data_IF_947588724568
#
_entry.id   IF_947588724568
#
_cell.length_a   1.000
_cell.length_b   1.000
_cell.length_c   1.000
_cell.angle_alpha   90.00
_cell.angle_beta   90.00
_cell.angle_gamma   90.00
#
_symmetry.space_group_name_H-M   'P 1'
#
loop_
_entity.id
_entity.type
_entity.pdbx_description
1 polymer ?
#
# COMPACT_ATOMS: atom_id res chain seq x y z
N UNK A 1 -19.87 -24.27 -26.86
CA UNK A 1 -18.39 -24.17 -26.29
C UNK A 1 -18.12 -24.78 -25.24
N UNK A 2 -17.77 -25.92 -24.93
CA UNK A 2 -17.66 -26.88 -23.94
C UNK A 2 -16.81 -25.88 -22.85
N UNK A 3 -17.15 -25.19 -21.76
CA UNK A 3 -15.86 -24.87 -20.72
C UNK A 3 -14.70 -25.51 -20.55
N UNK A 4 -14.31 -25.21 -20.26
CA UNK A 4 -12.74 -26.07 -19.78
C UNK A 4 -13.08 -26.79 -18.54
N UNK A 5 -12.81 -28.27 -17.78
CA UNK A 5 -13.34 -28.67 -16.43
C UNK A 5 -12.70 -27.77 -15.63
N UNK A 6 -12.82 -27.82 -14.89
CA UNK A 6 -12.96 -26.64 -13.69
C UNK A 6 -11.68 -27.44 -12.83
N UNK A 7 -10.64 -26.83 -12.91
CA UNK A 7 -9.13 -27.35 -11.48
C UNK A 7 -10.04 -27.38 -10.65
N UNK A 8 -9.48 -28.64 -10.27
CA UNK A 8 -10.10 -28.96 -9.05
C UNK A 8 -8.83 -29.91 -8.01
N UNK A 9 -7.77 -29.92 -8.78
CA UNK A 9 -6.20 -30.89 -7.51
C UNK A 9 -5.68 -29.46 -6.78
N UNK A 10 -5.83 -29.83 -5.60
CA UNK A 10 -4.80 -28.78 -5.01
C UNK A 10 -3.31 -29.29 -4.92
N UNK A 11 -2.87 -29.83 -5.67
CA UNK A 11 -1.67 -30.55 -6.00
C UNK A 11 -1.04 -29.79 -7.29
N UNK A 12 -2.14 -29.13 -8.23
CA UNK A 12 -1.59 -29.10 -9.26
C UNK A 12 -0.12 -28.15 -9.23
N UNK A 13 0.74 -27.65 -9.97
CA UNK A 13 2.00 -27.15 -10.15
C UNK A 13 1.52 -25.16 -9.65
N UNK A 14 0.78 -24.82 -10.70
CA UNK A 14 -0.14 -23.72 -10.68
C UNK A 14 -0.60 -22.99 -9.45
N UNK A 15 -1.16 -23.37 -9.02
CA UNK A 15 -2.05 -23.73 -7.88
C UNK A 15 -0.87 -23.66 -6.15
N UNK A 16 0.09 -24.57 -6.73
CA UNK A 16 1.34 -24.61 -5.23
C UNK A 16 1.91 -23.26 -6.00
N UNK A 17 2.04 -22.89 -6.80
CA UNK A 17 3.31 -21.71 -7.48
C UNK A 17 2.47 -20.42 -6.84
N UNK A 18 1.07 -20.50 -7.15
CA UNK A 18 0.27 -19.25 -6.40
C UNK A 18 0.14 -19.42 -5.12
N UNK A 19 0.19 -20.56 -3.98
CA UNK A 19 0.56 -20.80 -2.63
C UNK A 19 1.84 -19.93 -2.69
N UNK A 20 2.50 -20.31 -2.80
CA UNK A 20 4.24 -20.26 -2.85
C UNK A 20 4.38 -18.30 -2.90
N UNK A 21 3.66 -17.86 -3.06
CA UNK A 21 3.76 -15.78 -3.17
C UNK A 21 2.92 -15.48 -2.12
N UNK A 22 2.87 -16.42 -0.78
CA UNK A 22 2.96 -16.25 0.40
C UNK A 22 4.38 -15.59 0.94
N UNK A 23 5.07 -16.36 0.84
CA UNK A 23 6.49 -16.05 0.72
C UNK A 23 6.76 -14.74 0.09
N UNK A 24 7.73 -14.19 0.69
CA UNK A 24 8.93 -12.69 0.40
C UNK A 24 9.72 -13.12 -0.61
N UNK A 25 10.32 -14.36 -0.44
CA UNK A 25 11.12 -14.70 -0.96
C UNK A 25 10.87 -14.69 -2.46
N UNK A 26 9.83 -15.59 -2.33
CA UNK A 26 9.24 -16.35 -3.85
C UNK A 26 8.86 -14.69 -5.04
N UNK A 27 8.38 -13.86 -3.96
CA UNK A 27 7.61 -13.39 -4.55
C UNK A 27 9.14 -12.11 -4.92
N UNK A 28 10.06 -11.24 -4.33
CA UNK A 28 11.16 -11.25 -4.65
C UNK A 28 11.92 -12.12 -5.64
N UNK A 29 11.80 -13.26 -5.83
CA UNK A 29 12.60 -13.82 -6.91
C UNK A 29 11.90 -14.17 -8.56
N UNK A 30 10.34 -13.87 -8.09
CA UNK A 30 9.34 -13.76 -9.35
C UNK A 30 9.02 -12.17 -9.49
N UNK A 31 9.37 -11.35 -9.05
CA UNK A 31 8.61 -10.18 -9.21
C UNK A 31 6.85 -9.94 -9.62
N UNK A 32 6.45 -11.35 -9.01
CA UNK A 32 5.13 -11.57 -8.67
C UNK A 32 4.40 -11.52 -7.15
N UNK A 33 2.90 -11.06 -7.17
CA UNK A 33 2.50 -10.81 -5.84
C UNK A 33 1.03 -11.52 -5.88
N UNK A 34 0.32 -12.33 -5.28
CA UNK A 34 -0.77 -12.34 -5.30
C UNK A 34 -2.18 -11.22 -4.61
N UNK A 35 -3.03 -11.17 -5.32
CA UNK A 35 -4.27 -10.59 -4.70
C UNK A 35 -5.53 -11.28 -4.32
N UNK A 36 -5.78 -11.30 -3.54
CA UNK A 36 -7.18 -12.02 -2.93
C UNK A 36 -8.32 -10.59 -2.87
N UNK A 37 -9.00 -11.21 -3.28
CA UNK A 37 -10.42 -10.21 -3.25
C UNK A 37 -11.03 -9.30 -4.45
N UNK A 38 -12.07 -9.01 -5.00
CA UNK A 38 -12.43 -8.78 -5.64
C UNK A 38 -12.35 -6.99 -5.92
N UNK A 39 -12.23 -6.32 -5.17
CA UNK A 39 -12.21 -4.63 -4.84
C UNK A 39 -10.56 -4.89 -5.15
N UNK A 40 -9.77 -5.12 -4.64
CA UNK A 40 -8.50 -5.20 -4.33
C UNK A 40 -7.17 -5.29 -6.05
N UNK A 41 -8.74 -6.46 -6.50
CA UNK A 41 -8.25 -6.45 -8.24
C UNK A 41 -8.84 -5.49 -8.98
N UNK A 42 -9.92 -4.88 -8.64
CA UNK A 42 -10.35 -4.03 -9.32
C UNK A 42 -9.56 -2.50 -9.78
N UNK A 43 -9.25 -2.64 -8.56
CA UNK A 43 -8.03 -1.28 -8.37
C UNK A 43 -6.87 -1.59 -9.14
N UNK A 44 -6.52 -2.66 -9.19
CA UNK A 44 -5.08 -3.60 -9.96
C UNK A 44 -5.45 -3.46 -11.31
N UNK A 45 -6.33 -3.52 -11.55
CA UNK A 45 -7.06 -3.37 -13.13
C UNK A 45 -6.87 -2.14 -13.98
N UNK A 46 -7.66 -1.44 -12.88
CA UNK A 46 -7.89 -0.01 -13.15
C UNK A 46 -6.53 1.01 -13.31
N UNK A 47 -5.46 0.59 -12.39
CA UNK A 47 -4.26 0.87 -12.53
C UNK A 47 -3.26 0.48 -13.37
N UNK A 48 -4.25 -0.47 -14.58
CA UNK A 48 -3.02 -1.11 -15.88
C UNK A 48 -2.13 -2.27 -14.61
N UNK A 49 -2.16 -2.78 -13.58
CA UNK A 49 -1.24 -3.77 -13.56
C UNK A 49 -1.57 -5.29 -14.29
N UNK A 50 -0.32 -5.82 -14.49
CA UNK A 50 -0.12 -6.70 -14.93
C UNK A 50 -1.02 -7.84 -14.66
N UNK A 51 -1.86 -8.68 -14.75
CA UNK A 51 -2.06 -10.08 -14.32
C UNK A 51 -1.92 -11.35 -15.47
N UNK A 52 -0.43 -11.60 -14.30
CA UNK A 52 0.25 -13.03 -14.83
C UNK A 52 -1.27 -14.27 -14.93
N UNK A 53 -1.77 -14.67 -14.05
CA UNK A 53 -2.37 -15.62 -14.00
C UNK A 53 -3.91 -15.27 -13.40
N UNK A 54 -5.10 -15.79 -13.22
CA UNK A 54 -6.49 -15.63 -12.49
C UNK A 54 -7.06 -17.11 -12.09
N UNK A 55 -7.79 -17.09 -11.14
CA UNK A 55 -8.23 -18.60 -10.75
C UNK A 55 -10.12 -17.90 -10.07
N UNK A 56 -11.17 -18.20 -10.84
CA UNK A 56 -12.43 -18.23 -10.36
C UNK A 56 -13.09 -19.09 -9.82
N UNK A 57 -13.75 -19.06 -8.91
CA UNK A 57 -14.87 -20.26 -8.79
C UNK A 57 -15.96 -19.66 -8.57
N UNK A 58 -16.82 -20.11 -9.99
CA UNK A 58 -18.10 -19.29 -10.47
C UNK A 58 -19.11 -19.33 -8.91
N UNK A 59 -19.15 -20.79 -8.52
CA UNK A 59 -20.38 -20.90 -7.37
C UNK A 59 -19.88 -20.30 -6.18
N UNK A 60 -18.78 -19.36 -5.93
CA UNK A 60 -18.11 -18.67 -4.85
C UNK A 60 -18.75 -16.99 -5.55
N UNK A 61 -18.53 -16.63 -6.54
CA UNK A 61 -18.84 -15.09 -6.64
C UNK A 61 -20.25 -14.79 -6.72
N UNK A 62 -20.06 -13.76 -5.64
CA UNK A 62 -21.49 -13.58 -4.97
C UNK A 62 -21.45 -11.74 -5.07
N UNK A 63 -20.62 -11.43 -5.20
CA UNK A 63 -20.56 -9.74 -4.96
C UNK A 63 -20.77 -8.90 -6.53
N UNK A 64 -21.19 -7.55 -6.30
CA UNK A 64 -21.72 -7.41 -7.84
C UNK A 64 -19.52 -6.92 -7.95
N UNK A 65 -19.11 -6.27 -7.08
CA UNK A 65 -17.40 -6.42 -7.33
C UNK A 65 -17.18 -7.80 -8.07
N UNK A 66 -17.03 -8.86 -7.50
CA UNK A 66 -16.90 -10.04 -7.78
C UNK A 66 -17.06 -10.46 -9.40
N UNK A 67 -18.74 -10.09 -9.75
CA UNK A 67 -18.83 -10.39 -11.06
C UNK A 67 -18.42 -9.40 -12.19
N UNK A 68 -17.93 -8.15 -11.47
CA UNK A 68 -17.10 -7.35 -12.40
C UNK A 68 -15.52 -7.88 -12.82
N UNK A 69 -15.13 -8.02 -11.43
CA UNK A 69 -13.82 -8.53 -11.64
C UNK A 69 -13.71 -9.53 -12.49
N UNK A 70 -14.71 -10.13 -12.58
CA UNK A 70 -14.56 -11.41 -13.56
C UNK A 70 -14.40 -11.18 -15.30
N UNK A 71 -15.66 -10.36 -14.62
CA UNK A 71 -16.09 -9.88 -16.35
C UNK A 71 -14.53 -9.41 -17.30
N UNK A 72 -14.16 -8.24 -16.40
CA UNK A 72 -12.47 -7.99 -16.64
C UNK A 72 -11.89 -8.70 -17.18
N UNK A 73 -11.74 -9.84 -16.37
CA UNK A 73 -10.35 -10.26 -16.24
C UNK A 73 -11.03 -11.61 -17.89
N UNK A 74 -12.10 -11.60 -18.09
CA UNK A 74 -12.74 -12.57 -18.83
C UNK A 74 -12.14 -11.84 -20.37
N UNK A 75 -12.81 -10.24 -20.05
CA UNK A 75 -12.20 -9.16 -21.84
C UNK A 75 -10.47 -9.13 -21.47
N UNK A 76 -9.60 -9.86 -20.78
CA UNK A 76 -8.53 -9.15 -20.80
C UNK A 76 -7.39 -10.09 -21.08
N UNK A 77 -6.86 -10.99 -19.80
CA UNK A 77 -6.30 -12.13 -19.97
C UNK A 77 -7.25 -13.12 -19.52
N UNK A 78 -8.15 -13.13 -19.62
CA UNK A 78 -9.26 -14.62 -19.43
C UNK A 78 -8.54 -15.35 -17.43
N UNK A 79 -9.10 -16.26 -17.61
CA UNK A 79 -9.19 -16.87 -16.20
C UNK A 79 -9.33 -18.36 -15.94
N UNK A 80 -9.01 -19.25 -15.11
CA UNK A 80 -8.88 -20.76 -15.07
C UNK A 80 -10.39 -20.91 -13.63
N UNK A 81 -11.11 -21.35 -14.91
CA UNK A 81 -12.08 -21.94 -13.68
C UNK A 81 -11.57 -22.96 -12.71
N UNK A 82 -11.92 -22.71 -11.53
CA UNK A 82 -11.39 -23.53 -10.18
C UNK A 82 -12.73 -23.92 -8.95
N UNK A 83 -12.51 -25.30 -8.32
CA UNK A 83 -13.24 -25.55 -7.42
C UNK A 83 -13.26 -24.88 -6.25
N UNK A 84 -14.32 -24.87 -5.58
CA UNK A 84 -14.46 -23.79 -3.58
C UNK A 84 -13.25 -24.36 -3.15
N UNK A 85 -12.47 -25.74 -3.49
CA UNK A 85 -11.63 -26.67 -2.55
C UNK A 85 -10.20 -25.58 -2.76
N UNK A 86 -10.18 -25.32 -4.50
CA UNK A 86 -9.04 -24.60 -4.59
C UNK A 86 -8.84 -23.54 -4.64
N UNK A 87 -9.88 -22.73 -4.55
CA UNK A 87 -9.78 -20.86 -4.31
C UNK A 87 -9.98 -21.16 -2.96
N UNK A 88 -10.27 -21.55 -1.96
CA UNK A 88 -10.24 -21.83 -0.60
C UNK A 88 -8.56 -21.58 -0.16
N UNK A 89 -8.19 -22.76 -1.16
CA UNK A 89 -6.66 -22.94 -0.98
C UNK A 89 -5.33 -21.80 -0.94
N UNK A 90 -6.35 -20.69 -2.24
CA UNK A 90 -5.23 -19.53 -2.78
C UNK A 90 -5.80 -18.12 -2.16
N UNK A 91 -6.90 -18.39 -1.45
CA UNK A 91 -7.05 -16.93 -0.60
C UNK A 91 -6.44 -16.77 0.65
N UNK A 92 -6.77 -15.86 1.11
CA UNK A 92 -6.64 -15.70 2.66
C UNK A 92 -7.49 -15.19 3.36
N UNK A 93 -7.51 -15.76 4.49
CA UNK A 93 -8.83 -16.08 5.57
C UNK A 93 -9.85 -16.90 5.51
N UNK A 94 -10.68 -16.73 6.31
CA UNK A 94 -12.15 -17.51 6.14
C UNK A 94 -13.13 -17.14 5.03
N UNK A 95 -13.19 -16.22 4.12
CA UNK A 95 -14.19 -15.97 3.13
C UNK A 95 -13.14 -15.81 1.80
N UNK A 96 -13.19 -16.79 1.15
CA UNK A 96 -13.28 -16.26 -0.57
C UNK A 96 -14.03 -15.73 -1.39
N UNK A 97 -14.29 -14.56 -1.93
CA UNK A 97 -14.79 -13.67 -3.06
C UNK A 97 -14.98 -14.62 -4.28
N UNK A 98 -13.97 -15.68 -4.12
CA UNK A 98 -14.28 -16.81 -6.01
C UNK A 98 -13.55 -16.39 -6.93
N UNK A 99 -12.61 -14.86 -5.92
CA UNK A 99 -11.80 -14.76 -7.50
C UNK A 99 -10.20 -14.27 -6.61
N UNK A 100 -8.98 -14.84 -6.96
CA UNK A 100 -7.83 -14.29 -7.04
C UNK A 100 -6.86 -14.42 -7.73
N UNK A 101 -5.66 -13.50 -8.03
CA UNK A 101 -5.25 -13.36 -9.32
C UNK A 101 -3.83 -13.25 -8.73
N UNK A 102 -3.08 -13.66 -10.02
CA UNK A 102 -1.63 -13.29 -9.49
C UNK A 102 -1.20 -11.77 -10.82
N UNK A 103 -0.62 -11.20 -9.84
CA UNK A 103 -0.23 -9.99 -10.52
C UNK A 103 1.38 -9.63 -10.75
N UNK A 104 1.82 -8.92 -11.74
CA UNK A 104 3.37 -8.61 -11.89
C UNK A 104 3.13 -7.32 -10.31
N UNK A 105 4.13 -7.21 -9.61
CA UNK A 105 4.74 -5.94 -8.85
C UNK A 105 4.95 -4.80 -9.19
N UNK A 106 3.99 -3.69 -9.35
CA UNK A 106 4.51 -2.38 -9.66
C UNK A 106 6.06 -1.92 -9.41
N UNK A 107 6.37 -1.21 -9.88
CA UNK A 107 7.89 -0.57 -9.72
C UNK A 107 7.74 0.11 -8.54
N UNK A 108 8.95 0.09 -7.48
CA UNK A 108 8.92 0.97 -6.77
C UNK A 108 9.98 1.74 -6.61
N UNK A 109 10.65 2.07 -7.64
CA UNK A 109 11.79 3.15 -8.13
C UNK A 109 11.23 4.90 -7.19
N UNK A 110 12.41 4.75 -6.16
CA UNK A 110 12.42 6.12 -5.64
C UNK A 110 12.41 7.15 -7.01
N UNK A 111 13.56 7.26 -7.33
CA UNK A 111 14.25 7.88 -9.01
C UNK A 111 12.55 8.29 -9.53
N UNK A 112 11.99 7.41 -10.31
CA UNK A 112 11.08 7.06 -11.00
C UNK A 112 9.89 7.82 -10.44
N UNK A 113 9.52 7.78 -9.28
CA UNK A 113 8.43 8.43 -8.51
C UNK A 113 8.02 10.32 -8.19
N UNK A 114 9.42 10.34 -7.71
CA UNK A 114 10.10 11.39 -7.36
C UNK A 114 10.48 12.69 -8.81
N UNK A 115 11.07 11.77 -9.84
CA UNK A 115 10.62 12.46 -10.92
C UNK A 115 9.14 12.84 -11.47
N UNK A 116 8.13 11.86 -11.60
CA UNK A 116 6.73 12.24 -11.70
C UNK A 116 6.08 13.08 -10.80
N UNK A 117 5.90 13.41 -9.44
CA UNK A 117 5.06 14.08 -8.41
C UNK A 117 5.06 15.45 -9.06
N UNK A 118 4.00 15.66 -9.04
CA UNK A 118 3.39 17.27 -9.11
C UNK A 118 4.17 18.25 -8.74
N UNK A 119 4.39 19.77 -8.78
CA UNK A 119 4.92 21.17 -8.33
C UNK A 119 4.85 21.26 -6.64
N UNK A 120 3.52 21.00 -6.39
CA UNK A 120 3.34 20.98 -4.71
C UNK A 120 2.74 19.47 -4.14
N UNK A 121 3.25 18.64 -4.35
CA UNK A 121 2.72 17.41 -4.02
C UNK A 121 2.84 17.15 -2.19
N UNK A 122 1.90 16.27 -1.90
CA UNK A 122 1.67 16.03 -0.70
C UNK A 122 2.21 14.72 -0.33
N UNK A 123 3.57 14.21 -0.05
CA UNK A 123 4.06 13.26 0.46
C UNK A 123 3.67 12.50 1.77
N UNK A 124 3.71 11.26 1.72
CA UNK A 124 3.53 10.53 3.33
C UNK A 124 4.95 9.82 3.17
N UNK A 125 5.57 9.77 3.97
CA UNK A 125 6.65 8.57 4.53
C UNK A 125 6.48 8.35 5.74
N UNK A 126 6.84 6.95 5.31
CA UNK A 126 6.86 5.67 6.53
C UNK A 126 8.04 5.11 6.80
N UNK A 127 8.52 5.31 7.95
CA UNK A 127 9.91 4.61 8.20
C UNK A 127 9.91 3.21 8.89
N UNK A 128 10.60 2.86 8.51
CA UNK A 128 10.48 1.64 9.42
C UNK A 128 9.39 0.11 9.94
N UNK A 129 8.01 0.82 8.95
CA UNK A 129 7.11 -0.15 8.76
C UNK A 129 7.58 -1.43 8.75
N UNK A 130 7.02 -2.20 10.29
CA UNK A 130 6.51 -3.86 10.15
C UNK A 130 5.70 -4.11 9.83
N UNK A 131 4.63 -3.99 10.14
CA UNK A 131 3.63 -4.53 10.29
C UNK A 131 2.55 -4.07 8.56
N UNK A 132 2.14 -5.15 7.79
CA UNK A 132 1.41 -4.83 6.66
C UNK A 132 -0.02 -4.28 6.96
N UNK A 133 -0.55 -4.30 7.91
CA UNK A 133 -1.79 -3.88 8.23
C UNK A 133 -1.78 -2.37 8.75
N UNK A 134 -0.42 -1.80 9.36
CA UNK A 134 -0.17 -0.37 9.32
C UNK A 134 -0.17 0.23 8.33
N UNK A 135 0.85 -0.68 7.24
CA UNK A 135 1.22 0.17 5.80
C UNK A 135 0.02 0.29 5.11
N UNK A 136 -1.10 -0.84 5.01
CA UNK A 136 -2.39 -1.19 4.02
C UNK A 136 -3.09 0.13 5.25
N UNK A 137 -3.39 0.67 6.09
CA UNK A 137 -4.42 1.67 6.59
C UNK A 137 -3.66 3.15 6.44
N UNK A 138 -2.35 3.47 6.30
CA UNK A 138 -1.41 4.30 5.82
C UNK A 138 -1.82 4.93 4.20
N UNK A 139 -1.71 3.69 3.62
CA UNK A 139 -2.01 4.29 2.37
C UNK A 139 -3.49 3.90 1.95
N UNK A 140 -4.35 3.56 2.52
CA UNK A 140 -5.36 3.69 2.26
C UNK A 140 -6.16 5.13 2.93
N UNK A 141 -5.81 5.91 4.18
CA UNK A 141 -5.97 6.96 4.31
C UNK A 141 -4.82 8.50 3.72
N UNK A 142 -3.70 7.77 3.02
CA UNK A 142 -3.00 8.81 2.24
C UNK A 142 -3.87 8.69 0.84
N UNK A 143 -4.72 8.03 0.09
CA UNK A 143 -5.43 8.15 -0.86
C UNK A 143 -6.50 8.73 -0.42
N UNK A 144 -7.22 8.19 0.77
CA UNK A 144 -8.78 9.27 0.89
C UNK A 144 -8.17 10.96 1.50
N UNK A 145 -7.04 11.29 1.41
CA UNK A 145 -6.59 11.99 1.90
C UNK A 145 -5.98 13.07 0.54
N UNK A 146 -6.05 12.57 -0.72
CA UNK A 146 -5.31 12.98 -1.86
C UNK A 146 -4.20 13.19 -1.93
N UNK A 147 -3.21 12.53 -0.98
CA UNK A 147 -1.67 12.20 -1.25
C UNK A 147 -1.67 11.80 -2.48
N UNK A 148 -0.07 12.30 -3.03
CA UNK A 148 0.49 12.29 -4.43
C UNK A 148 1.40 10.51 -4.63
N UNK A 149 1.88 10.81 -3.45
CA UNK A 149 2.87 9.69 -2.68
C UNK A 149 2.74 8.44 -1.71
N UNK A 150 3.08 7.88 -1.15
CA UNK A 150 3.56 7.14 -0.34
C UNK A 150 5.02 6.44 -0.37
N UNK A 151 5.87 6.75 0.69
CA UNK A 151 7.45 6.36 0.51
C UNK A 151 7.75 5.51 1.46
N UNK A 152 8.50 4.26 1.57
CA UNK A 152 8.66 3.27 2.47
C UNK A 152 10.04 3.67 2.61
N UNK A 153 10.24 4.20 4.19
CA UNK A 153 11.87 4.33 4.29
C UNK A 153 12.17 3.43 5.38
N UNK A 154 13.29 3.11 4.74
CA UNK A 154 14.43 1.38 5.03
C UNK A 154 13.08 0.59 5.95
N UNK A 155 11.93 0.49 4.95
CA UNK A 155 11.32 -0.52 5.08
C UNK A 155 11.00 -2.16 5.39
N UNK A 156 10.82 -2.63 6.49
CA UNK A 156 10.84 -3.67 7.04
C UNK A 156 9.80 -4.73 6.64
N UNK A 157 9.06 -4.54 6.04
CA UNK A 157 7.41 -5.18 5.07
C UNK A 157 7.85 -4.46 3.59
N UNK A 158 7.39 -6.02 3.17
CA UNK A 158 7.16 -6.01 1.38
C UNK A 158 6.09 -5.09 1.30
N UNK A 159 6.23 -4.18 0.85
CA UNK A 159 4.98 -3.53 -0.26
C UNK A 159 3.99 -3.77 -0.72
N UNK A 160 4.41 -4.93 -1.73
CA UNK A 160 3.25 -5.51 -2.30
C UNK A 160 2.85 -7.08 -1.40
N UNK A 161 3.32 -6.81 -0.13
CA UNK A 161 2.64 -8.15 1.19
C UNK A 161 1.04 -8.43 0.85
N UNK A 162 0.57 -9.66 0.65
CA UNK A 162 -1.24 -9.82 0.24
C UNK A 162 -1.36 -9.01 1.32
N UNK A 163 -1.21 -9.25 2.79
CA UNK A 163 -1.57 -8.58 3.90
C UNK A 163 -2.13 -6.96 3.54
N UNK A 164 -0.77 -6.38 3.39
CA UNK A 164 -1.02 -4.90 2.56
C UNK A 164 -1.87 -4.70 1.59
N UNK A 165 -2.08 -4.98 0.92
CA UNK A 165 -3.19 -5.04 -0.50
C UNK A 165 -4.61 -5.06 0.65
N UNK A 166 -4.75 -6.16 0.90
CA UNK A 166 -6.18 -5.93 1.64
C UNK A 166 -6.01 -5.46 2.57
N UNK A 167 -5.21 -5.32 3.42
CA UNK A 167 -5.62 -3.72 4.47
C UNK A 167 -5.68 -2.24 4.10
N UNK A 168 -4.88 -2.12 2.89
CA UNK A 168 -4.99 -1.00 1.92
C UNK A 168 -6.36 -0.82 1.23
N UNK A 169 -7.59 -2.01 1.03
CA UNK A 169 -8.04 -2.34 -0.13
C UNK A 169 -7.49 -2.04 -1.43
N UNK A 170 -6.76 -2.27 -1.88
CA UNK A 170 -6.11 -2.15 -3.20
C UNK A 170 -5.64 -0.64 -3.44
N UNK A 171 -5.81 0.34 -2.50
CA UNK A 171 -5.37 1.58 -2.87
C UNK A 171 -3.74 1.78 -3.16
N UNK A 172 -2.94 0.14 -2.82
CA UNK A 172 -1.75 0.56 -3.12
C UNK A 172 -1.11 0.60 -4.40
N UNK A 173 -2.19 -0.27 -5.30
CA UNK A 173 -2.08 -0.19 -6.76
C UNK A 173 -2.22 1.31 -7.24
N UNK A 174 -3.43 2.49 -6.83
CA UNK A 174 -3.83 3.71 -7.33
C UNK A 174 -2.93 4.29 -6.75
N UNK A 175 -2.35 4.53 -5.75
CA UNK A 175 -1.45 5.66 -4.98
C UNK A 175 -0.13 5.25 -5.32
N UNK A 176 1.10 5.90 -6.39
CA UNK A 176 2.47 5.83 -6.59
C UNK A 176 3.12 5.72 -5.16
N UNK A 177 3.98 4.40 -5.03
CA UNK A 177 4.37 3.68 -3.81
C UNK A 177 6.04 3.61 -4.44
N UNK A 178 7.13 3.79 -3.31
CA UNK A 178 8.36 3.39 -3.97
C UNK A 178 8.91 3.55 -2.50
N UNK A 179 10.10 2.86 -1.83
CA UNK A 179 10.92 2.07 -1.04
C UNK A 179 12.46 2.69 -1.22
N UNK A 180 12.85 3.34 -0.35
CA UNK A 180 14.05 3.53 -0.42
C UNK A 180 15.00 3.72 1.00
N UNK A 181 16.35 3.67 1.33
CA UNK A 181 16.88 4.27 2.43
C UNK A 181 16.63 5.68 2.90
N UNK A 182 16.28 5.50 4.61
CA UNK A 182 15.87 7.48 5.28
C UNK A 182 16.70 8.21 4.16
N UNK A 183 18.05 8.11 4.00
CA UNK A 183 18.68 9.14 3.88
C UNK A 183 18.39 9.52 2.37
N UNK A 184 18.55 8.53 1.42
CA UNK A 184 17.93 8.82 -0.42
C UNK A 184 17.13 8.81 -0.60
N UNK A 185 15.60 9.09 0.52
CA UNK A 185 14.24 9.27 0.18
C UNK A 185 14.65 10.97 0.94
N UNK A 186 15.26 11.33 1.88
CA UNK A 186 15.30 12.82 2.48
C UNK A 186 15.99 13.75 1.11
N UNK A 187 16.68 12.67 0.75
CA UNK A 187 17.63 13.93 -0.01
C UNK A 187 16.97 14.10 -1.24
N UNK A 188 16.02 13.16 -1.70
CA UNK A 188 15.23 13.17 -3.27
C UNK A 188 14.20 14.09 -2.90
N UNK A 189 13.76 14.45 -1.55
CA UNK A 189 12.32 15.18 -0.82
C UNK A 189 12.98 16.37 -1.24
N UNK A 190 14.44 16.88 -0.63
CA UNK A 190 14.37 18.37 -0.42
C UNK A 190 15.16 19.18 -1.69
N UNK A 191 15.72 17.64 -2.69
CA UNK A 191 16.45 18.57 -3.93
C UNK A 191 14.89 18.56 -4.43
N UNK A 192 13.81 18.21 -4.77
CA UNK A 192 12.38 18.54 -5.43
C UNK A 192 11.68 19.70 -4.52
N UNK A 193 12.60 19.99 -3.42
CA UNK A 193 12.09 21.53 -2.91
C UNK A 193 10.34 21.45 -1.68
N UNK A 194 10.59 20.09 -1.54
CA UNK A 194 9.77 19.54 -0.37
C UNK A 194 9.67 19.52 0.94
N UNK A 195 9.15 20.42 1.19
CA UNK A 195 9.25 20.66 2.61
C UNK A 195 9.01 19.18 3.50
N UNK A 196 10.02 18.87 4.71
CA UNK A 196 9.92 17.98 5.84
C UNK A 196 9.38 17.77 6.94
N UNK A 197 8.29 17.46 7.38
CA UNK A 197 7.97 17.67 8.44
C UNK A 197 7.92 16.16 9.09
N UNK A 198 8.79 16.06 10.42
CA UNK A 198 8.33 14.49 11.01
C UNK A 198 7.93 14.54 12.32
N UNK A 199 7.08 13.49 12.60
CA UNK A 199 6.08 13.42 13.40
C UNK A 199 7.06 13.07 14.81
N UNK A 200 6.95 13.75 15.95
CA UNK A 200 7.87 12.98 17.06
C UNK A 200 7.21 13.23 18.22
N UNK A 201 6.90 12.75 19.44
CA UNK A 201 6.86 13.04 20.75
C UNK A 201 7.80 13.64 21.36
N UNK A 202 8.67 13.41 20.97
CA UNK A 202 9.35 15.02 21.86
C UNK A 202 9.38 16.02 21.44
N UNK A 203 9.08 16.14 20.03
CA UNK A 203 9.19 17.77 19.22
C UNK A 203 8.33 18.99 20.47
N UNK A 204 8.87 20.06 20.56
CA UNK A 204 8.46 21.62 21.49
C UNK A 204 6.79 21.76 20.57
N UNK A 205 7.03 22.11 19.24
CA UNK A 205 5.50 22.41 17.91
C UNK A 205 5.06 21.29 18.02
N UNK A 206 3.55 22.03 17.58
CA UNK A 206 2.40 21.23 18.20
C UNK A 206 2.07 20.83 16.40
N UNK A 207 1.36 20.33 16.09
CA UNK A 207 1.26 19.88 14.21
C UNK A 207 0.79 20.96 13.73
N UNK A 208 -0.54 21.59 14.75
CA UNK A 208 -1.30 23.29 13.93
C UNK A 208 -0.69 23.92 14.54
N UNK A 209 0.31 24.44 14.66
CA UNK A 209 1.55 25.82 14.84
C UNK A 209 2.44 25.11 13.29
N UNK A 210 2.12 24.38 12.78
CA UNK A 210 3.32 23.64 11.91
C UNK A 210 2.57 24.73 10.15
N UNK A 211 3.09 25.09 8.88
CA UNK A 211 2.61 25.39 8.08
C UNK A 211 2.79 24.12 7.26
N UNK A 212 1.63 23.61 7.04
CA UNK A 212 0.95 22.32 6.20
C UNK A 212 0.69 22.31 5.06
N UNK A 213 1.22 23.50 3.99
CA UNK A 213 0.98 23.66 2.70
C UNK A 213 2.08 23.84 1.68
N UNK A 214 1.51 23.85 0.53
CA UNK A 214 2.53 23.54 -0.32
C UNK A 214 3.15 22.14 -0.81
N UNK A 215 4.52 22.30 -1.34
CA UNK A 215 4.96 20.95 -1.43
C UNK A 215 5.36 20.55 -0.03
N UNK A 216 5.26 19.30 0.58
CA UNK A 216 4.85 18.59 1.77
C UNK A 216 4.99 16.86 1.81
N UNK A 217 6.39 16.83 2.53
CA UNK A 217 6.60 15.65 2.41
C UNK A 217 6.48 15.17 4.80
N UNK A 218 5.23 14.28 4.97
CA UNK A 218 5.13 13.78 6.40
C UNK A 218 5.64 12.78 6.50
N UNK A 219 6.70 13.00 7.44
CA UNK A 219 7.50 11.51 7.87
C UNK A 219 6.88 10.77 9.50
N UNK A 220 6.77 9.83 9.35
CA UNK A 220 6.29 8.81 10.86
C UNK A 220 7.35 7.92 10.42
N UNK A 221 7.47 7.74 11.76
CA UNK A 221 8.54 6.31 12.31
C UNK A 221 8.14 5.52 13.01
N UNK A 222 8.65 4.61 12.97
CA UNK A 222 7.77 2.88 13.13
C UNK A 222 7.90 2.96 14.70
N UNK A 223 6.42 2.40 15.58
CA UNK A 223 5.96 1.98 16.92
C UNK A 223 6.50 1.58 17.57
N UNK A 224 7.88 1.02 17.39
CA UNK A 224 9.35 0.53 18.37
C UNK A 224 10.16 1.75 18.52
N UNK A 225 10.61 1.81 17.40
CA UNK A 225 11.84 2.87 17.38
C UNK A 225 12.03 4.28 17.19
N UNK A 226 10.26 4.40 16.67
CA UNK A 226 10.31 6.20 16.04
C UNK A 226 11.05 6.31 15.16
N UNK A 227 11.65 6.97 14.50
CA UNK A 227 12.30 7.55 13.35
C UNK A 227 14.44 7.56 14.08
N UNK A 228 14.48 7.36 12.80
CA UNK A 228 16.07 6.90 13.11
C UNK A 228 16.62 8.63 12.46
N UNK A 229 17.89 8.93 13.12
CA UNK A 229 18.92 9.68 12.96
C UNK A 229 18.98 10.33 11.62
N UNK A 230 18.87 9.80 10.72
CA UNK A 230 18.34 10.24 9.65
C UNK A 230 17.44 11.89 9.36
N UNK A 231 16.85 11.71 9.62
CA UNK A 231 15.33 12.59 10.19
C UNK A 231 15.74 13.68 11.29
N UNK A 232 16.91 13.88 12.12
CA UNK A 232 17.45 14.61 12.93
C UNK A 232 18.05 16.07 11.85
N UNK A 233 18.14 15.57 10.60
CA UNK A 233 18.64 17.02 9.89
C UNK A 233 17.75 17.89 10.17
N UNK A 234 18.80 19.47 10.17
CA UNK A 234 18.16 20.55 10.19
C UNK A 234 16.96 20.86 9.03
N UNK A 235 16.97 20.38 7.89
CA UNK A 235 15.77 20.43 6.84
C UNK A 235 14.70 20.20 7.19
N UNK A 236 14.81 19.02 8.22
CA UNK A 236 13.20 18.77 8.85
C UNK A 236 12.64 19.26 9.64
N UNK A 237 11.82 19.89 10.04
CA UNK A 237 10.63 20.60 11.16
C UNK A 237 10.09 19.44 11.89
N UNK A 238 10.67 19.06 13.32
CA UNK A 238 9.46 17.95 14.38
C UNK A 238 8.59 19.09 14.68
N UNK A 239 7.45 17.84 14.58
CA UNK A 239 6.30 18.25 15.33
C UNK A 239 5.74 17.16 15.96
N UNK A 240 4.77 17.36 17.15
CA UNK A 240 4.28 16.35 17.99
C UNK A 240 2.57 16.36 17.71
N UNK A 241 2.19 15.75 18.19
CA UNK A 241 0.61 15.34 18.17
C UNK A 241 0.13 15.34 19.83
N UNK A 242 -0.35 16.61 20.34
CA UNK A 242 -0.81 16.64 22.10
C UNK A 242 -1.04 15.66 22.56
N UNK A 243 -0.28 14.87 23.28
CA UNK A 243 -1.13 13.55 24.20
C UNK A 243 -2.05 14.04 25.50
N UNK A 244 -2.58 14.04 26.00
CA UNK A 244 -3.39 14.57 26.58
C UNK A 244 -3.77 13.24 28.16
N UNK A 245 -3.84 12.09 27.90
CA UNK A 245 -3.79 10.82 28.84
C UNK A 245 -3.18 9.99 29.05
N UNK A 246 -3.04 8.67 29.75
CA UNK A 246 -2.01 7.95 30.14
C UNK A 246 -0.97 7.74 28.86
N UNK A 247 -1.67 7.65 27.39
CA UNK A 247 -0.77 7.09 26.16
C UNK A 247 0.30 8.09 26.01
N UNK A 248 1.83 7.37 25.39
CA UNK A 248 2.68 8.28 25.22
C UNK A 248 2.44 8.28 23.66
N UNK A 249 1.90 7.66 22.80
CA UNK A 249 1.76 8.12 21.18
C UNK A 249 0.82 7.66 20.92
N UNK A 250 0.21 7.38 19.39
CA UNK A 250 -1.08 7.14 18.22
C UNK A 250 -0.36 6.17 18.04
N UNK A 251 -0.57 4.88 17.46
CA UNK A 251 -0.93 4.13 16.26
C UNK A 251 -0.24 4.97 15.23
N UNK A 252 0.93 4.24 14.62
CA UNK A 252 1.30 5.34 13.29
C UNK A 252 0.50 5.51 12.60
N UNK A 253 -1.08 4.86 11.76
CA UNK A 253 -1.79 4.81 11.21
C UNK A 253 -2.51 6.20 10.80
N UNK A 254 -3.04 5.97 12.63
CA UNK A 254 -3.85 7.28 13.44
C UNK A 254 -3.31 8.72 13.20
N UNK A 255 -1.66 8.47 13.71
CA UNK A 255 -0.89 9.57 13.58
C UNK A 255 -0.92 10.37 11.90
N UNK A 256 -0.96 9.57 10.97
CA UNK A 256 -0.82 9.46 9.72
C UNK A 256 -2.09 10.46 9.52
N UNK A 257 -3.37 10.04 9.47
CA UNK A 257 -4.29 10.76 9.62
C UNK A 257 -4.93 11.73 9.84
N UNK A 258 -3.92 12.16 11.32
CA UNK A 258 -4.27 13.55 12.24
C UNK A 258 -3.74 14.56 11.33
N UNK A 259 -2.21 13.78 10.67
CA UNK A 259 -1.70 14.97 10.18
C UNK A 259 -1.62 15.14 8.70
N UNK A 260 -2.21 14.07 7.82
CA UNK A 260 -2.45 14.34 6.91
C UNK A 260 -3.82 14.72 6.78
N UNK A 261 -5.08 15.02 7.42
CA UNK A 261 -6.65 15.51 7.28
C UNK A 261 -6.01 17.03 7.78
N UNK A 262 -5.25 17.32 8.58
CA UNK A 262 -4.70 18.79 8.67
C UNK A 262 -3.54 19.50 7.84
N UNK A 263 -3.20 18.40 7.02
CA UNK A 263 -2.42 19.23 6.14
C UNK A 263 -3.93 19.68 4.84
N UNK A 264 -4.59 18.58 4.45
CA UNK A 264 -5.78 18.63 3.59
C UNK A 264 -6.88 20.21 4.04
N UNK A 265 -6.86 20.13 5.81
CA UNK A 265 -7.35 21.40 6.38
C UNK A 265 -6.70 22.47 5.97
N UNK A 266 -5.50 22.71 5.89
CA UNK A 266 -5.20 23.70 5.71
C UNK A 266 -4.79 24.49 3.80
N UNK A 267 -4.74 23.17 3.40
CA UNK A 267 -4.16 23.28 1.94
C UNK A 267 -5.63 23.52 1.48
N UNK A 268 -6.93 23.61 1.98
CA UNK A 268 -8.22 23.60 1.79
C UNK A 268 -8.95 25.27 2.03
N UNK A 269 -7.81 26.02 3.19
CA UNK A 269 -8.61 27.16 3.38
C UNK A 269 -7.77 28.21 2.85
N UNK A 270 -6.65 27.88 1.88
CA UNK A 270 -5.80 29.30 1.41
C UNK A 270 -6.24 29.08 -0.03
#
# INVERSE_FOLDING_TARGET
>A
MTLPAALTSLTNPRVKAAVRLRDRREREATGLTIVDGPRELLRALESGVEVAEAFVCDECVRSSEAREAVARLAATTGFTSVSEAVIGKLAFGDRSDGVVAIVRSPSTSLEALIAALPGEPLVVVVEGVEKPGNLGAILRTADGAGADAVLAADARTDLFNPNAIRASLGTIFALPVAAGPSVAVLEALAGRGVRVVSARVDAERAYTDADLRGALGLVLGSEAEGLHSAWDDPRVLPVRIPMRGAADSLNVSVAAAVLLYEAVRQRSAG
#
